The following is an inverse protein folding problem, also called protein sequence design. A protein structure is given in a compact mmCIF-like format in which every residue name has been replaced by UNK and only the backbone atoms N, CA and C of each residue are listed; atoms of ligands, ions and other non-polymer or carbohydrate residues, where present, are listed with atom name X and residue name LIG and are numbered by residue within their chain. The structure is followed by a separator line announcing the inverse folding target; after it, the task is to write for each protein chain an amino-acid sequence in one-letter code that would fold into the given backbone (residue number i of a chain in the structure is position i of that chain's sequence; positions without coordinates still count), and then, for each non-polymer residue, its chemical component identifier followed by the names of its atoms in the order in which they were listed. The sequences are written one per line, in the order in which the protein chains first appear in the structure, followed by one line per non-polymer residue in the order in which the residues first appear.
data_IF_321689457702
#
_entry.id   IF_321689457702
#
_cell.length_a   1.000
_cell.length_b   1.000
_cell.length_c   1.000
_cell.angle_alpha   90.00
_cell.angle_beta   90.00
_cell.angle_gamma   90.00
#
_symmetry.space_group_name_H-M   'P 1'
#
loop_
_entity.id
_entity.type
_entity.pdbx_description
1 polymer ?
#
# COMPACT_ATOMS: atom_id res chain seq x y z
N UNK A 1 2.39 -41.71 -0.99
CA UNK A 1 2.01 -41.75 -0.13
C UNK A 1 1.22 -40.23 -1.31
N UNK A 2 -0.26 -40.05 -1.15
CA UNK A 2 -0.49 -39.06 -1.85
C UNK A 2 -1.11 -37.26 -1.37
N UNK A 3 -0.42 -36.40 -1.45
CA UNK A 3 -0.97 -35.15 -1.05
C UNK A 3 -2.60 -35.31 -1.29
N UNK A 4 -3.26 -35.07 -0.44
CA UNK A 4 -4.57 -34.99 -0.25
C UNK A 4 -5.19 -33.65 -0.82
N UNK A 5 -5.64 -33.44 -2.31
CA UNK A 5 -5.91 -32.57 -2.33
C UNK A 5 -7.12 -31.99 -2.16
N UNK A 6 -7.97 -32.60 -1.29
CA UNK A 6 -8.83 -32.12 0.47
C UNK A 6 -8.40 -30.63 0.54
N UNK A 7 -7.05 -31.17 1.17
CA UNK A 7 -6.83 -29.62 1.72
C UNK A 7 -6.32 -28.46 0.88
N UNK A 8 -6.06 -28.55 -0.22
CA UNK A 8 -5.90 -27.57 -0.77
C UNK A 8 -7.34 -26.43 -1.19
N UNK A 9 -7.76 -27.55 -1.44
CA UNK A 9 -9.79 -27.11 -1.96
C UNK A 9 -10.53 -26.79 -0.55
N UNK A 10 -10.07 -26.59 0.66
CA UNK A 10 -10.42 -26.33 1.96
C UNK A 10 -9.83 -25.01 2.00
N UNK A 11 -8.41 -24.98 2.06
CA UNK A 11 -7.76 -23.88 1.80
C UNK A 11 -8.44 -22.61 1.04
N UNK A 12 -8.74 -23.15 -0.27
CA UNK A 12 -8.72 -22.04 -1.19
C UNK A 12 -10.26 -21.58 -0.55
N UNK A 13 -11.45 -22.12 -0.05
CA UNK A 13 -12.47 -22.32 -0.10
C UNK A 13 -12.80 -20.91 1.47
N UNK A 14 -11.74 -21.61 2.12
CA UNK A 14 -11.63 -20.98 3.57
C UNK A 14 -11.34 -18.98 3.21
N UNK A 15 -10.61 -18.93 1.98
CA UNK A 15 -9.92 -17.70 2.00
C UNK A 15 -11.42 -16.86 0.95
N UNK A 16 -11.97 -17.78 0.29
CA UNK A 16 -13.11 -17.13 -0.47
C UNK A 16 -13.83 -16.90 0.54
N UNK A 17 -14.71 -17.83 1.52
CA UNK A 17 -15.42 -17.12 2.70
C UNK A 17 -14.81 -15.75 3.92
N UNK A 18 -13.59 -15.80 3.63
CA UNK A 18 -13.29 -14.30 4.92
C UNK A 18 -12.97 -12.97 3.50
N UNK A 19 -13.35 -13.15 2.19
CA UNK A 19 -12.98 -11.89 1.54
C UNK A 19 -14.34 -11.14 1.75
N UNK A 20 -14.35 -10.41 2.96
CA UNK A 20 -15.53 -9.55 3.19
C UNK A 20 -15.50 -8.14 2.02
N UNK A 21 -16.19 -8.41 0.70
CA UNK A 21 -15.90 -7.41 0.03
C UNK A 21 -16.81 -5.78 -0.01
N UNK A 22 -16.96 -5.67 1.47
CA UNK A 22 -17.71 -3.87 1.77
C UNK A 22 -16.90 -2.77 1.73
N UNK A 23 -15.68 -3.06 1.69
CA UNK A 23 -14.76 -1.94 2.19
C UNK A 23 -14.34 -0.63 1.02
N UNK A 24 -14.44 -1.44 0.00
CA UNK A 24 -14.02 -0.90 -1.32
C UNK A 24 -14.13 0.65 -1.92
N UNK A 25 -15.19 0.87 -1.38
CA UNK A 25 -15.82 2.42 -2.37
C UNK A 25 -15.17 3.57 -1.14
N UNK A 26 -14.45 3.50 -0.10
CA UNK A 26 -14.47 4.91 0.12
C UNK A 26 -12.47 5.08 0.65
N UNK A 27 -11.68 3.80 -0.25
CA UNK A 27 -10.58 4.09 -0.16
C UNK A 27 -10.04 4.53 -1.61
N UNK A 28 -10.79 4.55 -2.65
CA UNK A 28 -10.64 5.06 -3.89
C UNK A 28 -10.24 6.43 -4.18
N UNK A 29 -9.02 6.88 -4.85
CA UNK A 29 -8.58 8.03 -5.00
C UNK A 29 -7.87 8.31 -6.39
N UNK A 30 -8.28 9.20 -7.07
CA UNK A 30 -7.88 9.43 -8.83
C UNK A 30 -6.51 9.92 -8.53
N UNK A 31 -4.88 9.73 -9.70
CA UNK A 31 -4.34 10.82 -9.25
C UNK A 31 -4.43 11.77 -10.20
N UNK A 32 -4.74 12.85 -9.69
CA UNK A 32 -4.26 14.34 -10.84
C UNK A 32 -2.99 14.93 -11.30
N UNK A 33 -1.57 14.44 -10.70
CA UNK A 33 -0.50 14.70 -10.98
C UNK A 33 0.88 14.20 -10.39
N UNK A 34 1.35 13.53 -11.26
CA UNK A 34 2.70 12.90 -10.78
C UNK A 34 4.00 13.77 -11.07
N UNK A 35 5.20 14.07 -10.28
CA UNK A 35 6.15 14.43 -10.33
C UNK A 35 7.22 14.34 -9.60
N UNK A 36 8.36 13.43 -9.90
CA UNK A 36 9.67 13.00 -9.40
C UNK A 36 9.27 12.14 -8.25
N UNK A 37 7.99 11.47 -7.92
CA UNK A 37 8.03 10.48 -7.13
C UNK A 37 7.09 10.87 -5.96
N UNK A 38 6.51 12.17 -6.17
CA UNK A 38 5.65 13.14 -5.38
C UNK A 38 4.48 12.81 -6.32
N UNK A 39 3.16 12.14 -5.80
CA UNK A 39 2.07 12.53 -6.63
C UNK A 39 0.80 12.43 -5.41
N UNK A 40 0.25 13.66 -6.57
CA UNK A 40 -0.99 14.33 -6.03
C UNK A 40 -2.92 13.53 -6.36
N UNK A 41 -3.66 13.06 -5.48
CA UNK A 41 -4.15 12.55 -5.58
C UNK A 41 -5.60 13.12 -4.66
N UNK A 42 -6.61 12.80 -5.72
CA UNK A 42 -8.02 13.50 -5.30
C UNK A 42 -8.68 12.29 -4.90
N UNK A 43 -9.57 12.68 -3.58
CA UNK A 43 -10.30 12.11 -2.89
C UNK A 43 -9.54 11.32 -1.68
N UNK A 44 -10.31 9.92 -1.16
CA UNK A 44 -9.44 9.09 -0.01
C UNK A 44 -9.90 9.97 1.34
N UNK A 45 -11.07 10.11 1.78
CA UNK A 45 -12.00 10.44 2.48
C UNK A 45 -11.15 10.02 3.67
N UNK A 46 -10.67 8.74 3.78
CA UNK A 46 -10.54 8.17 4.96
C UNK A 46 -9.07 7.96 4.96
N UNK A 47 -8.18 8.19 4.45
CA UNK A 47 -6.74 8.36 4.45
C UNK A 47 -6.02 8.72 5.64
N UNK A 48 -5.16 7.96 6.36
CA UNK A 48 -4.59 8.50 7.53
C UNK A 48 -3.00 8.28 7.45
N UNK A 49 -2.78 9.93 7.97
CA UNK A 49 -1.22 10.36 7.64
C UNK A 49 -0.13 8.96 8.18
N UNK A 50 0.69 8.62 6.97
CA UNK A 50 1.34 7.40 7.00
C UNK A 50 1.11 6.23 6.62
N UNK A 51 -0.62 6.31 5.85
CA UNK A 51 -0.70 5.27 5.40
C UNK A 51 0.04 5.17 3.83
N UNK A 52 -0.02 3.82 3.90
CA UNK A 52 0.30 2.81 2.62
C UNK A 52 -0.79 2.81 1.70
N UNK A 53 -0.72 3.44 0.19
CA UNK A 53 -1.21 3.67 -0.46
C UNK A 53 -0.74 2.80 -1.90
N UNK A 54 -2.02 2.13 -2.20
CA UNK A 54 -1.80 0.73 -3.68
C UNK A 54 -1.81 1.71 -4.91
N UNK A 55 -0.85 1.94 -5.56
CA UNK A 55 -1.01 2.27 -7.21
C UNK A 55 -1.14 0.89 -7.62
N UNK A 56 -1.87 0.95 -8.95
CA UNK A 56 -1.66 0.47 -10.19
C UNK A 56 -0.21 -0.20 -10.59
N UNK A 57 0.43 -0.82 -10.95
CA UNK A 57 1.75 -1.78 -11.14
C UNK A 57 1.95 -2.31 -10.18
N UNK A 58 1.35 -2.56 -8.39
CA UNK A 58 1.73 -3.05 -7.63
C UNK A 58 3.24 -2.48 -6.85
N UNK A 59 2.50 -0.41 -7.11
CA UNK A 59 3.90 0.18 -6.51
C UNK A 59 3.08 0.44 -5.04
N UNK A 60 3.83 1.14 -4.13
CA UNK A 60 3.48 1.45 -2.42
C UNK A 60 3.64 2.64 -2.75
N UNK A 61 2.84 3.41 -2.13
CA UNK A 61 3.42 4.34 -1.42
C UNK A 61 2.86 5.14 -0.11
N UNK A 62 3.40 6.41 0.24
CA UNK A 62 2.79 6.70 1.91
C UNK A 62 2.47 7.48 2.01
N UNK A 63 1.33 8.16 2.61
CA UNK A 63 0.52 9.18 2.42
C UNK A 63 1.27 10.60 3.22
N UNK A 64 1.94 11.29 2.64
CA UNK A 64 2.63 12.39 3.67
C UNK A 64 1.87 13.85 3.93
N UNK A 65 0.75 14.30 3.10
CA UNK A 65 0.14 15.28 3.13
C UNK A 65 -1.47 15.11 2.81
N UNK A 66 -1.98 15.83 3.60
CA UNK A 66 -3.64 15.57 3.89
C UNK A 66 -4.31 16.39 4.02
N UNK A 67 -4.46 17.57 2.63
CA UNK A 67 -5.25 18.57 2.49
C UNK A 67 -7.28 18.17 2.37
N UNK A 68 -7.79 19.19 2.19
CA UNK A 68 -9.22 19.07 2.85
C UNK A 68 -10.07 18.23 1.28
N UNK A 69 -9.30 18.25 -0.10
CA UNK A 69 -9.35 17.99 -1.02
C UNK A 69 -8.71 17.06 -1.88
N UNK A 70 -7.24 17.08 -1.60
CA UNK A 70 -6.53 16.40 -1.76
C UNK A 70 -5.09 15.59 -1.09
N UNK A 71 -4.65 14.78 -1.34
CA UNK A 71 -3.57 14.04 -0.62
C UNK A 71 -2.48 13.94 -1.20
N UNK A 72 -1.32 14.69 -0.93
CA UNK A 72 -0.15 14.06 -0.91
C UNK A 72 0.92 12.91 -0.95
N UNK A 73 0.81 12.16 -1.79
CA UNK A 73 1.69 10.45 -1.47
C UNK A 73 2.75 10.55 -2.11
N UNK A 74 4.05 9.95 -1.78
CA UNK A 74 5.39 9.75 -2.37
C UNK A 74 5.32 8.15 -2.54
N UNK A 75 5.76 7.92 -3.84
CA UNK A 75 5.89 6.49 -4.49
C UNK A 75 7.19 5.77 -3.69
N UNK A 76 6.87 5.02 -3.39
CA UNK A 76 8.34 3.98 -2.56
C UNK A 76 8.53 2.61 -3.76
N UNK A 77 9.35 3.33 -4.81
CA UNK A 77 9.46 2.00 -5.55
C UNK A 77 9.60 2.89 -7.57
N UNK A 78 9.07 2.16 -8.04
CA UNK A 78 9.05 3.13 -9.42
C UNK A 78 8.30 3.75 -9.94
N UNK A 79 8.26 4.86 -10.34
CA UNK A 79 6.90 6.13 -9.92
C UNK A 79 6.57 5.88 -11.98
N UNK A 80 7.42 5.37 -12.25
CA UNK A 80 7.10 5.67 -13.98
C UNK A 80 5.90 5.07 -14.71
N UNK A 81 5.50 3.91 -13.89
CA UNK A 81 4.09 3.10 -14.65
C UNK A 81 2.87 4.01 -13.85
N UNK A 82 2.58 4.75 -13.27
CA UNK A 82 1.59 5.78 -12.40
C UNK A 82 1.46 7.22 -13.45
N UNK A 83 0.31 7.18 -13.83
CA UNK A 83 0.22 7.82 -14.86
C UNK A 83 -1.25 8.89 -14.04
N UNK A 84 -1.52 10.06 -14.48
CA UNK A 84 -2.28 10.87 -14.21
C UNK A 84 -3.66 10.42 -14.63
N UNK A 85 -5.07 10.69 -13.78
CA UNK A 85 -5.96 9.62 -13.96
C UNK A 85 -6.09 8.25 -13.32
N UNK A 86 -5.28 7.96 -13.18
CA UNK A 86 -5.08 6.49 -12.63
C UNK A 86 -5.80 6.26 -11.43
N UNK A 87 -6.18 5.25 -10.71
CA UNK A 87 -7.19 4.77 -9.70
C UNK A 87 -6.43 4.15 -8.93
N UNK A 88 -6.32 5.34 -7.39
CA UNK A 88 -5.44 4.30 -6.20
C UNK A 88 -5.87 3.97 -5.18
N UNK A 89 -5.96 3.28 -4.51
CA UNK A 89 -6.14 2.32 -3.33
C UNK A 89 -5.70 2.83 -2.18
N UNK A 90 -6.47 2.93 -1.07
CA UNK A 90 -5.94 3.07 0.68
C UNK A 90 -5.88 1.29 0.74
N UNK A 91 -4.58 1.26 1.76
CA UNK A 91 -5.19 -0.19 2.34
C UNK A 91 -5.38 -0.33 3.85
N UNK A 92 -5.69 1.07 4.53
CA UNK A 92 -6.15 1.62 5.99
C UNK A 92 -4.73 0.98 6.88
N UNK A 93 -3.63 0.42 6.28
CA UNK A 93 -2.48 0.11 6.92
C UNK A 93 -1.10 1.14 7.00
N UNK A 94 -1.23 1.57 8.66
CA UNK A 94 0.19 2.39 8.53
C UNK A 94 1.47 1.52 8.01
N UNK A 95 1.87 2.10 7.64
CA UNK A 95 3.25 1.43 7.17
C UNK A 95 3.59 0.53 8.01
N UNK A 96 3.60 -0.99 7.89
CA UNK A 96 4.42 -1.94 8.75
C UNK A 96 5.75 -2.34 8.17
N UNK A 97 6.27 -2.45 8.59
CA UNK A 97 8.04 -3.25 7.82
C UNK A 97 8.13 -4.10 8.93
N UNK A 98 7.78 -5.54 7.92
CA UNK A 98 8.05 -6.84 8.43
C UNK A 98 9.06 -6.83 9.57
N UNK A 99 9.43 -6.91 11.00
CA UNK A 99 10.53 -7.56 11.85
C UNK A 99 10.35 -9.09 12.22
N UNK A 100 11.64 -9.29 12.03
CA UNK A 100 12.03 -10.59 11.74
C UNK A 100 13.52 -10.68 11.79
N UNK A 101 14.10 -12.02 12.74
CA UNK A 101 15.19 -12.93 12.99
C UNK A 101 16.11 -12.93 11.73
N UNK A 102 15.35 -12.88 10.73
CA UNK A 102 15.90 -13.33 9.14
C UNK A 102 16.38 -12.45 8.32
N UNK A 103 15.63 -10.84 9.09
CA UNK A 103 16.21 -9.72 7.75
C UNK A 103 17.58 -9.48 8.08
N UNK A 104 18.43 -9.84 7.14
CA UNK A 104 19.93 -9.03 7.01
C UNK A 104 19.75 -7.67 8.24
N UNK A 105 20.78 -7.72 8.81
CA UNK A 105 21.54 -6.21 9.73
C UNK A 105 21.76 -5.23 9.12
N UNK A 106 21.56 -5.56 7.62
CA UNK A 106 22.17 -3.81 6.92
C UNK A 106 21.06 -2.72 6.84
N UNK A 107 20.20 -2.73 7.88
CA UNK A 107 19.28 -2.00 7.39
C UNK A 107 19.24 -0.67 8.57
N UNK A 108 19.90 -1.11 9.86
CA UNK A 108 19.66 -1.02 10.89
C UNK A 108 20.58 0.22 11.65
N UNK A 109 21.97 0.48 10.80
CA UNK A 109 23.63 0.97 11.52
C UNK A 109 23.65 2.19 11.12
N UNK A 110 22.50 3.19 10.57
CA UNK A 110 22.80 4.09 10.05
C UNK A 110 22.38 5.37 10.73
N UNK A 111 21.53 5.23 11.73
CA UNK A 111 20.86 5.86 12.60
C UNK A 111 21.16 6.23 14.24
N UNK A 112 22.44 5.35 14.17
CA UNK A 112 22.94 5.96 15.20
C UNK A 112 24.57 6.94 15.59
N UNK A 113 24.43 7.65 14.89
CA UNK A 113 25.57 8.98 14.49
C UNK A 113 25.14 10.18 13.77
N UNK A 114 24.54 10.84 14.71
CA UNK A 114 24.43 12.02 15.07
C UNK A 114 23.44 12.76 16.25
N UNK A 115 24.10 12.74 17.07
CA UNK A 115 23.93 13.94 18.63
C UNK A 115 24.87 14.57 18.76
#
# INVERSE_FOLDING_TARGET
MALKASEISELIKQRIESFDARAEARDVGTVIAVTDGIVRIHGLADVQYGEMIEFPGGSFGLALNLEQDSVGAVVLGEYKHISEGDTVKTTSRILEVPVGEELPRSSGRLLRQSY
#
